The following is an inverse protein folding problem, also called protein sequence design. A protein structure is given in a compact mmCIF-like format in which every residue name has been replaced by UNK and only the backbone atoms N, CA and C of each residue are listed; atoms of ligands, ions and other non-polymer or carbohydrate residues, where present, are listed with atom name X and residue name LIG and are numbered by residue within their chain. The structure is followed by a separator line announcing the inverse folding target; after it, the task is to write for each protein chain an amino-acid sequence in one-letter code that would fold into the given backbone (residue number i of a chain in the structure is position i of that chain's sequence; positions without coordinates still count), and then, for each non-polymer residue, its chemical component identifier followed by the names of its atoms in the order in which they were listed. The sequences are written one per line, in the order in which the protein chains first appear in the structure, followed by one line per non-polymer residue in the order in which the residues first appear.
data_IF_829715321644
#
_entry.id   IF_829715321644
#
_cell.length_a   1.000
_cell.length_b   1.000
_cell.length_c   1.000
_cell.angle_alpha   90.00
_cell.angle_beta   90.00
_cell.angle_gamma   90.00
#
_symmetry.space_group_name_H-M   'P 1'
#
loop_
_entity.id
_entity.type
_entity.pdbx_description
1 polymer ?
#
# COMPACT_ATOMS: atom_id res chain seq x y z
N UNK A 1 5.56 4.17 12.83
CA UNK A 1 6.27 2.98 12.76
C UNK A 1 6.05 1.53 13.08
N UNK A 2 5.00 1.22 13.14
CA UNK A 2 4.51 -0.05 13.68
C UNK A 2 4.07 -1.16 12.53
N UNK A 3 3.23 -0.22 11.52
CA UNK A 3 3.20 -0.66 9.92
C UNK A 3 4.40 -1.33 9.54
N UNK A 4 5.66 0.11 9.13
CA UNK A 4 6.53 -0.79 8.55
C UNK A 4 7.50 -1.72 9.13
N UNK A 5 7.50 -2.23 10.58
CA UNK A 5 7.93 -3.65 11.06
C UNK A 5 7.40 -4.25 10.70
N UNK A 6 6.36 -4.31 10.65
CA UNK A 6 5.06 -5.83 10.55
C UNK A 6 5.23 -5.78 9.10
N UNK A 7 5.04 -4.83 7.99
CA UNK A 7 5.37 -5.08 6.50
C UNK A 7 6.73 -5.93 6.02
N UNK A 8 7.86 -5.32 6.83
CA UNK A 8 9.17 -5.98 6.89
C UNK A 8 9.08 -7.19 7.10
N UNK A 9 8.54 -7.86 8.12
CA UNK A 9 8.36 -8.97 8.71
C UNK A 9 7.22 -9.89 7.57
N UNK A 10 6.79 -9.29 6.94
CA UNK A 10 5.57 -10.10 6.03
C UNK A 10 6.47 -10.22 4.93
N UNK A 11 7.10 -9.46 4.70
CA UNK A 11 7.90 -9.45 3.54
C UNK A 11 9.02 -10.60 3.54
N UNK A 12 9.80 -10.99 4.69
CA UNK A 12 10.76 -11.92 4.34
C UNK A 12 10.06 -13.20 4.99
N UNK A 13 10.18 -14.02 3.83
CA UNK A 13 10.02 -15.40 4.32
C UNK A 13 10.16 -16.35 5.22
N UNK A 14 11.19 -16.04 6.03
CA UNK A 14 11.87 -16.52 7.30
C UNK A 14 10.89 -16.07 8.54
N UNK A 15 10.32 -14.82 8.43
CA UNK A 15 9.17 -13.80 9.12
C UNK A 15 8.13 -13.61 9.37
N UNK A 16 7.57 -14.05 8.11
CA UNK A 16 6.08 -14.11 7.39
C UNK A 16 5.37 -14.89 8.52
N UNK A 17 5.76 -15.77 8.74
CA UNK A 17 4.86 -16.85 10.62
C UNK A 17 4.91 -15.88 11.44
N UNK A 18 5.68 -14.93 11.59
CA UNK A 18 5.61 -14.09 13.27
C UNK A 18 3.84 -13.43 12.85
N UNK A 19 3.84 -12.91 11.36
CA UNK A 19 2.73 -11.96 11.30
C UNK A 19 1.21 -13.03 11.25
N UNK A 20 1.45 -14.20 10.51
CA UNK A 20 0.50 -15.50 10.21
C UNK A 20 0.29 -15.72 12.12
N UNK A 21 1.10 -15.50 12.99
CA UNK A 21 0.76 -15.57 14.21
C UNK A 21 0.10 -14.53 15.31
N UNK A 22 0.01 -13.51 14.71
CA UNK A 22 -0.39 -12.37 14.97
C UNK A 22 -1.92 -12.50 15.98
N UNK A 23 -2.31 -12.03 16.98
CA UNK A 23 -3.79 -12.10 17.48
C UNK A 23 -4.41 -11.04 16.35
N UNK A 24 -5.47 -11.48 15.41
CA UNK A 24 -6.48 -10.17 14.60
C UNK A 24 -6.44 -9.62 15.00
N UNK A 25 -6.92 -8.87 16.83
CA UNK A 25 -6.99 -7.53 16.76
C UNK A 25 -6.11 -6.75 16.88
N UNK A 26 -4.81 -7.02 16.85
CA UNK A 26 -3.66 -6.41 16.44
C UNK A 26 -3.59 -5.97 15.15
N UNK A 27 -3.76 -6.91 14.25
CA UNK A 27 -4.16 -6.41 12.66
C UNK A 27 -5.03 -5.34 12.61
N UNK A 28 -6.22 -6.02 13.14
CA UNK A 28 -7.63 -4.82 12.96
C UNK A 28 -7.17 -3.14 13.38
N UNK A 29 -6.71 -3.27 14.51
CA UNK A 29 -6.03 -1.91 15.44
C UNK A 29 -5.05 -1.44 14.21
N UNK A 30 -4.06 -1.93 13.95
CA UNK A 30 -3.37 -1.86 12.89
C UNK A 30 -3.84 -1.33 11.50
N UNK A 31 -4.68 -1.65 10.83
CA UNK A 31 -5.60 -1.32 9.86
C UNK A 31 -6.34 0.05 10.79
N UNK A 32 -7.08 -0.07 11.47
CA UNK A 32 -7.47 1.16 11.95
C UNK A 32 -6.57 2.51 12.04
N UNK A 33 -5.59 2.51 12.59
CA UNK A 33 -4.44 3.27 12.28
C UNK A 33 -4.30 3.95 11.06
N UNK A 34 -3.74 3.22 10.37
CA UNK A 34 -3.52 3.44 9.09
C UNK A 34 -4.36 4.14 8.44
N UNK A 35 -5.47 4.23 8.59
CA UNK A 35 -7.41 4.52 8.15
C UNK A 35 -7.18 6.09 8.52
N UNK A 36 -6.40 6.47 9.52
CA UNK A 36 -6.57 7.51 10.10
C UNK A 36 -5.14 8.59 10.03
N UNK A 37 -4.27 8.06 9.15
CA UNK A 37 -2.86 9.07 9.12
C UNK A 37 -3.32 9.88 7.97
N UNK A 38 -2.68 10.89 7.59
CA UNK A 38 -2.63 11.88 7.03
C UNK A 38 -1.20 12.06 6.60
N UNK A 39 -1.44 12.13 4.99
CA UNK A 39 0.45 11.84 4.30
C UNK A 39 1.21 13.29 5.11
N UNK A 40 2.01 12.78 5.17
CA UNK A 40 3.11 13.71 5.76
C UNK A 40 3.83 15.17 4.27
N UNK A 41 4.07 16.18 5.18
CA UNK A 41 4.36 16.93 4.26
C UNK A 41 5.88 17.21 3.67
N UNK A 42 6.41 16.17 4.59
CA UNK A 42 8.02 15.97 3.91
C UNK A 42 8.29 14.82 2.76
N UNK A 43 8.97 14.65 2.15
CA UNK A 43 8.90 13.24 1.21
C UNK A 43 9.98 12.19 2.16
N UNK A 44 9.20 11.66 2.71
CA UNK A 44 9.75 10.27 3.52
C UNK A 44 10.02 9.11 2.70
N UNK A 45 9.86 8.60 1.52
CA UNK A 45 9.45 7.69 0.43
C UNK A 45 10.62 8.00 -0.89
N UNK A 46 11.52 7.82 -1.42
CA UNK A 46 11.59 7.45 -2.58
C UNK A 46 10.60 6.41 -3.77
N UNK A 47 11.09 6.85 -5.11
CA UNK A 47 10.59 6.51 -6.15
C UNK A 47 10.91 4.68 -6.48
N UNK A 48 12.10 4.79 -5.95
CA UNK A 48 13.06 3.34 -5.81
C UNK A 48 12.55 2.05 -4.51
N UNK A 49 11.68 3.11 -3.90
CA UNK A 49 11.07 2.21 -2.46
C UNK A 49 10.19 1.46 -3.23
N UNK A 50 9.58 1.85 -4.18
CA UNK A 50 7.77 1.07 -4.78
C UNK A 50 8.23 -0.36 -4.92
N UNK A 51 9.17 -1.12 -4.98
CA UNK A 51 9.56 -2.71 -4.95
C UNK A 51 9.47 -3.18 -3.98
N UNK A 52 9.53 -2.61 -2.48
CA UNK A 52 9.00 -2.70 -1.16
C UNK A 52 7.69 -3.04 -0.87
N UNK A 53 6.98 -2.24 -1.51
CA UNK A 53 5.52 -1.80 -1.36
C UNK A 53 4.46 -3.32 -2.37
N UNK A 54 5.34 -3.49 -3.00
CA UNK A 54 4.10 -4.48 -4.28
C UNK A 54 3.93 -5.27 -3.76
N UNK A 55 4.99 -6.27 -2.91
CA UNK A 55 4.96 -7.80 -2.70
C UNK A 55 3.28 -7.21 -1.23
N UNK A 56 3.57 -6.69 -0.74
CA UNK A 56 2.81 -6.27 0.29
C UNK A 56 0.80 -6.02 -0.73
N UNK A 57 1.27 -5.49 -1.17
CA UNK A 57 -0.13 -5.71 -2.28
C UNK A 57 -1.00 -7.18 -2.61
N UNK A 58 -0.27 -8.00 -2.29
CA UNK A 58 -0.53 -9.50 -2.50
C UNK A 58 -0.91 -10.03 -1.70
N UNK A 59 -0.67 -9.66 -0.34
CA UNK A 59 -1.43 -10.27 1.31
C UNK A 59 -2.59 -10.19 1.36
N UNK A 60 -3.77 -10.44 0.42
CA UNK A 60 -4.90 -9.75 0.71
C UNK A 60 -5.73 -10.45 1.81
N UNK A 61 -5.28 -11.70 2.24
CA UNK A 61 -5.10 -12.24 3.79
C UNK A 61 -4.53 -11.70 5.27
N UNK A 62 -4.34 -10.06 4.51
CA UNK A 62 -4.02 -9.57 5.68
C UNK A 62 -4.48 -7.98 5.31
N UNK A 63 -5.76 -7.36 5.18
CA UNK A 63 -6.00 -5.84 4.60
C UNK A 63 -4.70 -4.58 5.50
N UNK A 64 -4.14 -4.84 6.23
CA UNK A 64 -3.56 -3.93 7.13
C UNK A 64 -2.08 -3.93 6.48
N UNK A 65 -1.79 -4.66 6.02
CA UNK A 65 -0.51 -4.50 5.00
C UNK A 65 -0.60 -4.03 3.43
N UNK A 66 -1.99 -4.52 3.13
CA UNK A 66 -2.42 -4.10 2.15
C UNK A 66 -2.62 -2.29 1.97
N UNK A 67 -3.00 -2.18 2.99
CA UNK A 67 -3.59 -0.62 3.40
C UNK A 67 -2.30 -0.28 3.94
N UNK A 68 -1.20 -0.24 4.37
CA UNK A 68 0.26 0.31 4.70
C UNK A 68 0.91 0.60 3.07
N UNK A 69 0.99 -0.72 2.56
CA UNK A 69 1.22 -0.40 1.00
C UNK A 69 0.81 0.76 0.12
N UNK A 70 -0.54 0.71 0.34
CA UNK A 70 -1.13 2.08 -0.79
C UNK A 70 -0.83 3.09 0.08
N UNK A 71 -1.35 3.26 1.42
CA UNK A 71 -0.28 4.69 2.10
C UNK A 71 0.58 5.24 1.66
N UNK A 72 1.83 4.32 1.30
CA UNK A 72 2.72 4.69 0.97
C UNK A 72 3.28 4.80 -0.24
N UNK A 73 2.56 4.23 -1.00
CA UNK A 73 2.17 4.33 -2.83
C UNK A 73 1.77 5.94 -2.81
N UNK A 74 0.07 6.34 -2.46
CA UNK A 74 -0.29 7.43 -2.21
C UNK A 74 1.32 8.41 -1.51
N UNK A 75 1.80 8.32 -1.07
CA UNK A 75 3.18 9.32 -0.37
C UNK A 75 4.02 9.43 -1.41
N UNK A 76 4.11 8.25 -2.32
CA UNK A 76 5.39 8.53 -3.53
C UNK A 76 4.66 9.43 -4.50
N UNK A 77 3.13 9.11 -4.53
CA UNK A 77 2.67 9.73 -6.14
C UNK A 77 2.58 11.36 -5.46
N UNK A 78 2.01 11.25 -4.42
CA UNK A 78 1.87 13.09 -3.87
C UNK A 78 3.29 13.36 -4.04
N UNK A 79 4.68 13.15 -3.92
CA UNK A 79 5.74 14.00 -3.16
C UNK A 79 6.68 13.56 -4.33
N UNK A 80 7.44 12.83 -5.02
CA UNK A 80 7.80 12.67 -6.40
C UNK A 80 7.67 13.82 -7.61
N UNK A 81 7.06 13.27 -9.15
CA UNK A 81 7.43 14.64 -10.41
C UNK A 81 6.94 13.78 -11.17
N UNK A 82 6.66 14.42 -12.24
CA UNK A 82 6.70 14.35 -13.81
C UNK A 82 7.12 13.04 -14.10
N UNK A 83 7.93 12.23 -13.52
CA UNK A 83 8.65 10.98 -13.58
C UNK A 83 7.83 9.92 -13.12
N UNK A 84 6.84 10.22 -12.73
CA UNK A 84 6.02 9.41 -11.00
C UNK A 84 5.23 8.32 -12.13
N UNK A 85 4.16 8.72 -13.58
CA UNK A 85 3.74 7.83 -13.67
C UNK A 85 4.15 6.78 -14.39
N UNK A 86 5.69 7.33 -15.65
CA UNK A 86 5.72 5.79 -15.83
C UNK A 86 6.62 4.87 -14.80
N UNK A 87 6.70 5.10 -13.67
CA UNK A 87 7.59 4.29 -13.30
C UNK A 87 6.46 3.35 -12.29
N UNK A 88 5.52 3.74 -12.12
CA UNK A 88 4.05 3.04 -11.77
C UNK A 88 3.91 2.15 -12.63
N UNK A 89 3.86 2.82 -13.99
CA UNK A 89 3.69 1.85 -14.95
C UNK A 89 4.21 0.57 -15.24
N UNK A 90 6.07 1.39 -14.98
CA UNK A 90 6.99 0.31 -15.51
C UNK A 90 6.84 -0.63 -14.08
N UNK A 91 6.57 -0.73 -12.93
CA UNK A 91 6.34 -1.44 -12.03
C UNK A 91 5.15 -2.21 -12.54
N UNK A 92 4.16 -1.84 -12.82
CA UNK A 92 2.48 -2.48 -13.37
C UNK A 92 1.94 -2.51 -12.03
N UNK A 93 1.90 -1.32 -11.07
CA UNK A 93 1.42 -0.91 -10.52
C UNK A 93 0.11 -0.66 -10.93
N UNK A 94 -0.57 -0.06 -11.54
CA UNK A 94 -1.78 0.54 -12.01
C UNK A 94 -2.29 -0.57 -12.56
N UNK A 95 -2.03 -1.31 -13.34
CA UNK A 95 -2.74 -2.56 -13.65
C UNK A 95 -3.05 -3.23 -12.48
N UNK A 96 -2.23 -3.56 -11.40
CA UNK A 96 -2.47 -4.25 -10.56
C UNK A 96 -3.29 -3.54 -9.42
N UNK A 97 -3.39 -2.34 -8.99
CA UNK A 97 -4.23 -1.76 -8.36
C UNK A 97 -5.77 -2.18 -9.28
N UNK A 98 -6.29 -1.91 -10.61
CA UNK A 98 -6.92 -1.32 -11.45
C UNK A 98 -7.82 -3.60 -10.72
N UNK A 99 -6.92 -4.41 -10.90
CA UNK A 99 -7.66 -5.75 -10.87
C UNK A 99 -7.49 -6.12 -9.27
N UNK A 100 -6.47 -5.58 -8.58
CA UNK A 100 -6.95 -5.65 -7.15
C UNK A 100 -8.92 -4.74 -6.79
N UNK A 101 -8.92 -4.09 -7.30
CA UNK A 101 -10.11 -3.40 -7.21
C UNK A 101 -11.19 -3.60 -7.49
N UNK A 102 -11.20 -5.08 -8.80
CA UNK A 102 -12.63 -5.66 -8.77
C UNK A 102 -12.48 -6.98 -8.57
N UNK A 103 -11.56 -7.26 -7.74
CA UNK A 103 -11.69 -8.85 -7.13
C UNK A 103 -12.47 -8.63 -5.67
N UNK A 104 -13.70 -9.59 -5.57
CA UNK A 104 -14.49 -9.27 -4.62
C UNK A 104 -14.16 -9.94 -3.68
N UNK A 105 -12.86 -10.66 -3.15
CA UNK A 105 -12.33 -11.24 -2.10
C UNK A 105 -11.76 -10.53 -1.30
N UNK A 106 -11.34 -9.09 -1.67
CA UNK A 106 -10.51 -7.99 -1.17
C UNK A 106 -11.24 -6.94 -0.82
N UNK A 107 -10.75 -6.72 1.10
CA UNK A 107 -11.47 -5.26 1.73
C UNK A 107 -12.00 -4.54 1.29
N UNK A 108 -13.04 -4.06 1.59
CA UNK A 108 -13.73 -2.92 1.23
C UNK A 108 -12.73 -1.97 1.51
N UNK A 109 -12.32 -1.29 2.31
CA UNK A 109 -11.24 -0.12 2.87
C UNK A 109 -10.26 -0.08 1.84
N UNK A 110 -9.65 -1.31 1.65
CA UNK A 110 -8.28 -1.65 0.43
C UNK A 110 -8.88 -0.96 -0.76
N UNK A 111 -10.44 -1.54 -1.42
CA UNK A 111 -10.95 -1.19 -2.19
C UNK A 111 -10.84 0.38 -2.77
N UNK A 112 -11.55 0.76 -1.68
CA UNK A 112 -12.02 2.70 -1.65
C UNK A 112 -10.38 2.86 -1.65
N UNK A 113 -9.48 2.55 -0.92
CA UNK A 113 -8.63 3.46 -0.77
C UNK A 113 -7.62 3.65 -2.28
N UNK A 114 -7.57 2.33 -3.09
CA UNK A 114 -7.40 1.65 -4.29
C UNK A 114 -7.88 3.41 -5.16
N UNK A 115 -8.93 3.36 -5.11
CA UNK A 115 -10.05 4.05 -6.05
C UNK A 115 -9.28 5.19 -5.75
N UNK A 116 -8.89 5.92 -4.66
CA UNK A 116 -9.35 7.24 -4.00
C UNK A 116 -7.52 7.40 -4.79
N UNK A 117 -6.45 6.54 -5.01
CA UNK A 117 -4.97 6.47 -5.21
C UNK A 117 -5.73 6.87 -6.82
N UNK A 118 -5.89 5.74 -7.49
CA UNK A 118 -6.51 6.04 -8.84
C UNK A 118 -7.18 7.42 -9.30
N UNK A 119 -8.08 7.66 -8.73
CA UNK A 119 -8.50 9.18 -9.16
C UNK A 119 -7.54 10.02 -8.80
N UNK A 120 -6.19 10.35 -8.06
CA UNK A 120 -5.70 10.80 -7.55
C UNK A 120 -4.27 10.90 -8.60
N UNK A 121 -4.12 9.78 -9.55
CA UNK A 121 -2.98 9.89 -10.66
C UNK A 121 -4.25 10.00 -11.77
N UNK A 122 -4.60 9.97 -12.08
CA UNK A 122 -5.86 10.64 -13.53
C UNK A 122 -6.24 11.93 -13.25
N UNK A 123 -5.90 12.60 -11.98
CA UNK A 123 -5.93 14.20 -11.98
C UNK A 123 -4.56 14.60 -12.33
N UNK A 124 -3.60 14.10 -11.78
CA UNK A 124 -2.53 14.72 -12.27
C UNK A 124 -1.60 14.57 -13.51
N UNK A 125 -2.58 13.94 -14.61
CA UNK A 125 -2.74 13.61 -15.61
C UNK A 125 -2.81 14.69 -16.97
N UNK A 126 -3.39 15.92 -16.35
CA UNK A 126 -4.10 16.60 -16.82
C UNK A 126 -3.14 17.94 -16.81
#
# INVERSE_FOLDING_TARGET
MAAGIVANLAINEEDKRLVEEMEPCMLDNLKEMILSWEQPEEQIFECGSLKLFVPLLHCSDTPALQLWALWSLQHICIHSGELRCQKLEDYGVSTLLINLAEDSEIDHDVVKFIKDILQLTEQTMQ
#
